data_IF_872822595753
#
_entry.id   IF_872822595753
#
_cell.length_a   1.000
_cell.length_b   1.000
_cell.length_c   1.000
_cell.angle_alpha   90.00
_cell.angle_beta   90.00
_cell.angle_gamma   90.00
#
_symmetry.space_group_name_H-M   'P 1'
#
loop_
_entity.id
_entity.type
_entity.pdbx_description
1 polymer ?
#
# COMPACT_ATOMS: atom_id res chain seq x y z
N UNK A 1 -12.40 -2.93 -10.52
CA UNK A 1 -11.63 -3.64 -11.89
C UNK A 1 -10.29 -3.06 -11.76
N UNK A 2 -9.17 -2.90 -11.05
CA UNK A 2 -7.93 -2.03 -11.44
C UNK A 2 -7.20 -2.49 -12.35
N UNK A 3 -6.29 -1.90 -12.55
CA UNK A 3 -5.37 -2.26 -13.94
C UNK A 3 -4.51 -3.64 -14.46
N UNK A 4 -4.38 -4.18 -15.34
CA UNK A 4 -4.12 -5.42 -15.81
C UNK A 4 -2.69 -5.22 -15.86
N UNK A 5 -2.41 -4.61 -15.82
CA UNK A 5 -0.28 -4.06 -16.17
C UNK A 5 0.23 -3.02 -15.08
N UNK A 6 0.04 -3.07 -13.46
CA UNK A 6 0.22 -2.35 -13.03
C UNK A 6 1.13 -0.99 -12.70
N UNK A 7 0.21 -0.33 -13.71
CA UNK A 7 -0.02 0.92 -13.97
C UNK A 7 -0.66 2.04 -12.74
N UNK A 8 -0.15 2.96 -11.95
CA UNK A 8 -0.69 3.91 -11.44
C UNK A 8 -0.73 5.26 -12.24
N UNK A 9 -1.83 5.60 -12.04
CA UNK A 9 -2.05 7.23 -12.48
C UNK A 9 -2.74 8.04 -11.34
N UNK A 10 -2.63 9.33 -10.65
CA UNK A 10 -2.96 10.41 -10.15
C UNK A 10 -3.03 11.88 -10.70
N UNK A 11 -3.81 12.32 -10.03
CA UNK A 11 -4.52 14.01 -11.22
C UNK A 11 -4.81 14.62 -9.54
N UNK A 12 -4.16 15.56 -9.85
CA UNK A 12 -4.80 16.78 -8.85
C UNK A 12 -6.40 16.88 -9.75
N UNK A 13 -7.51 17.18 -9.13
CA UNK A 13 -9.12 17.02 -9.54
C UNK A 13 -8.92 19.10 -9.97
N UNK A 14 -8.78 20.02 -9.51
CA UNK A 14 -8.70 20.99 -9.69
C UNK A 14 -7.97 21.47 -10.61
N UNK A 15 -6.54 21.37 -10.92
CA UNK A 15 -5.42 21.20 -11.81
C UNK A 15 -5.83 20.66 -13.32
N UNK A 16 -6.09 19.26 -13.24
CA UNK A 16 -5.80 18.42 -14.06
C UNK A 16 -3.97 18.17 -14.18
N UNK A 17 -3.38 18.18 -13.71
CA UNK A 17 -2.19 18.06 -13.61
C UNK A 17 -1.94 16.58 -13.03
N UNK A 18 -1.44 16.23 -13.79
CA UNK A 18 -1.73 14.55 -13.61
C UNK A 18 -0.05 13.74 -13.59
N UNK A 19 0.20 12.69 -12.94
CA UNK A 19 1.47 12.22 -12.86
C UNK A 19 1.46 10.38 -13.31
N UNK A 20 2.10 9.37 -13.31
CA UNK A 20 2.22 8.19 -13.60
C UNK A 20 3.45 7.32 -13.27
N UNK A 21 3.30 5.64 -12.77
CA UNK A 21 4.68 5.04 -13.21
C UNK A 21 3.76 3.62 -13.89
N UNK A 22 4.67 2.99 -13.77
CA UNK A 22 4.70 1.11 -13.66
C UNK A 22 4.87 0.53 -12.41
N UNK A 23 4.57 -0.01 -12.17
CA UNK A 23 4.85 -1.28 -10.63
C UNK A 23 6.01 -1.83 -11.24
N UNK A 24 6.06 -2.78 -12.43
CA UNK A 24 6.52 -3.89 -13.23
C UNK A 24 5.77 -4.74 -12.54
N UNK A 25 4.83 -5.19 -11.83
CA UNK A 25 4.30 -6.36 -11.25
C UNK A 25 2.64 -6.51 -11.45
N UNK A 26 2.24 -7.96 -10.83
CA UNK A 26 0.78 -8.18 -11.26
C UNK A 26 0.26 -7.22 -11.43
N UNK A 27 -1.44 -7.18 -12.04
CA UNK A 27 -2.50 -6.59 -12.23
C UNK A 27 -3.16 -5.84 -10.34
N UNK A 28 -3.44 -5.04 -10.70
CA UNK A 28 -3.52 -4.03 -9.18
C UNK A 28 -5.00 -4.37 -8.72
N UNK A 29 -5.10 -5.30 -7.90
CA UNK A 29 -6.19 -5.47 -7.08
C UNK A 29 -6.91 -4.26 -6.31
N UNK A 30 -6.03 -3.54 -5.13
CA UNK A 30 -6.52 -2.63 -4.62
C UNK A 30 -5.73 -1.51 -4.12
N UNK A 31 -6.14 -0.02 -4.41
CA UNK A 31 -5.64 1.22 -3.88
C UNK A 31 -5.90 1.10 -2.54
N UNK A 32 -5.09 1.66 -1.46
CA UNK A 32 -5.79 2.32 -0.14
C UNK A 32 -4.32 3.76 0.15
N UNK A 33 -5.22 4.82 0.37
CA UNK A 33 -4.63 6.07 0.21
C UNK A 33 -4.27 6.36 2.11
N UNK A 34 -2.92 6.21 2.24
CA UNK A 34 -2.59 6.87 4.14
C UNK A 34 -3.74 8.31 4.38
N UNK A 35 -3.67 7.94 5.78
CA UNK A 35 -4.77 9.77 6.10
C UNK A 35 -3.82 10.49 6.30
N UNK A 36 -4.67 11.35 5.30
CA UNK A 36 -4.13 13.19 5.61
C UNK A 36 -4.33 13.36 6.98
N UNK A 37 -3.96 14.58 7.10
CA UNK A 37 -3.57 15.57 8.75
C UNK A 37 -3.47 16.89 7.65
N UNK A 38 -4.22 17.72 8.48
CA UNK A 38 -4.22 19.34 8.00
C UNK A 38 -3.25 20.34 7.88
N UNK A 39 -2.63 20.97 6.98
CA UNK A 39 -1.39 21.29 6.67
C UNK A 39 -0.13 20.09 6.26
N UNK A 40 -0.65 19.17 6.22
CA UNK A 40 0.56 18.19 5.20
C UNK A 40 0.27 18.32 3.60
N UNK A 41 1.30 18.89 2.81
CA UNK A 41 1.19 19.25 1.76
C UNK A 41 1.99 18.13 0.86
N UNK A 42 1.94 16.64 1.32
CA UNK A 42 2.82 15.57 1.01
C UNK A 42 0.96 15.18 0.10
N UNK A 43 1.47 14.85 -0.88
CA UNK A 43 0.65 13.77 -1.78
C UNK A 43 0.36 12.33 -0.91
N UNK A 44 1.04 11.90 -0.13
CA UNK A 44 1.14 10.74 1.22
C UNK A 44 1.25 9.78 0.19
N UNK A 45 1.29 8.62 1.07
CA UNK A 45 1.56 7.20 0.64
C UNK A 45 0.34 6.73 0.23
N UNK A 46 0.51 5.90 -0.81
CA UNK A 46 -0.51 4.53 -1.00
C UNK A 46 0.37 3.26 -0.91
N UNK A 47 -0.87 2.47 -0.50
CA UNK A 47 -0.99 0.76 -0.17
C UNK A 47 -1.34 0.44 -1.29
N UNK A 48 -0.70 -0.75 -2.04
CA UNK A 48 -1.09 -1.66 -3.41
C UNK A 48 -1.32 -2.57 -3.21
N UNK A 49 -2.36 -3.43 -3.36
CA UNK A 49 -2.44 -5.04 -2.72
C UNK A 49 -2.48 -5.27 -4.68
N UNK A 50 -1.75 -6.15 -5.08
CA UNK A 50 -1.74 -7.16 -6.15
C UNK A 50 -2.42 -7.91 -6.60
N UNK A 51 -2.29 -8.68 -7.58
CA UNK A 51 -3.33 -9.63 -8.02
C UNK A 51 -2.44 -11.69 -7.27
N UNK A 52 -1.32 -11.34 -7.36
CA UNK A 52 -0.76 -11.88 -6.74
C UNK A 52 -0.61 -12.47 -4.95
N UNK A 53 -1.65 -11.40 -4.60
CA UNK A 53 -1.87 -11.70 -3.29
C UNK A 53 -0.42 -10.87 -2.48
N UNK A 54 0.17 -10.27 -2.84
CA UNK A 54 1.10 -9.48 -2.41
C UNK A 54 0.91 -7.67 -2.64
N UNK A 55 1.57 -7.06 -1.85
CA UNK A 55 1.64 -5.90 -1.60
C UNK A 55 3.11 -4.97 -1.39
N UNK A 56 2.54 -4.21 -1.49
CA UNK A 56 3.61 -2.64 -1.79
C UNK A 56 3.42 -1.20 -1.15
N UNK A 57 3.73 -0.76 -0.57
CA UNK A 57 3.69 1.09 -0.33
C UNK A 57 4.82 1.97 -1.27
N UNK A 58 3.65 3.10 -1.87
CA UNK A 58 4.19 3.88 -2.69
C UNK A 58 4.01 5.60 -2.00
N UNK A 59 5.70 5.86 -2.15
CA UNK A 59 5.54 7.07 -1.87
C UNK A 59 5.31 8.01 -2.77
N UNK A 60 4.00 8.97 -3.07
CA UNK A 60 3.38 9.78 -4.17
C UNK A 60 4.59 11.03 -4.59
N UNK A 61 5.51 11.38 -3.52
CA UNK A 61 6.43 12.49 -3.06
C UNK A 61 7.47 12.52 -3.85
N UNK A 62 7.72 11.38 -3.79
CA UNK A 62 9.18 10.66 -4.42
C UNK A 62 9.31 10.46 -5.54
N UNK A 63 10.44 11.64 -6.15
CA UNK A 63 10.59 11.70 -7.38
C UNK A 63 11.03 10.04 -8.47
N UNK A 64 11.26 8.82 -7.45
CA UNK A 64 11.34 7.40 -8.08
C UNK A 64 10.49 7.22 -6.75
N UNK A 65 8.93 6.97 -7.26
CA UNK A 65 7.98 6.24 -6.49
C UNK A 65 8.91 4.43 -6.10
N UNK A 66 9.69 3.73 -7.12
CA UNK A 66 9.82 2.49 -7.03
C UNK A 66 10.86 1.90 -5.87
N UNK A 67 11.99 3.05 -5.45
CA UNK A 67 13.11 2.85 -5.02
C UNK A 67 12.86 2.87 -3.46
N UNK A 68 11.31 2.91 -3.25
CA UNK A 68 11.13 3.10 -1.88
C UNK A 68 9.44 2.05 -1.94
N UNK A 69 9.80 1.20 -2.48
CA UNK A 69 8.79 0.17 -2.91
C UNK A 69 9.17 -1.22 -1.92
N UNK A 70 8.99 -0.99 0.02
CA UNK A 70 8.89 -1.85 0.93
C UNK A 70 8.15 -2.53 1.19
N UNK A 71 7.53 -4.19 0.67
CA UNK A 71 7.51 -5.08 1.71
C UNK A 71 7.01 -5.77 1.10
N UNK A 72 7.73 -7.55 0.96
CA UNK A 72 7.27 -8.54 0.84
C UNK A 72 6.72 -9.11 2.08
N UNK A 73 5.46 -10.05 2.01
CA UNK A 73 5.10 -10.74 3.05
C UNK A 73 6.29 -11.33 3.63
N UNK A 74 6.63 -10.90 4.70
CA UNK A 74 7.39 -11.22 5.50
C UNK A 74 7.60 -12.93 6.08
N UNK A 75 6.35 -13.88 5.64
CA UNK A 75 6.12 -14.58 5.71
C UNK A 75 5.77 -15.90 4.68
N UNK A 76 6.37 -16.23 4.40
CA UNK A 76 6.34 -17.59 2.96
C UNK A 76 5.27 -18.25 3.02
N UNK A 77 4.16 -18.04 1.62
CA UNK A 77 2.82 -19.01 1.77
C UNK A 77 1.36 -18.31 2.16
N UNK A 78 2.16 -16.93 3.13
CA UNK A 78 0.68 -16.06 3.61
C UNK A 78 -0.28 -14.98 2.73
N UNK A 79 -1.61 -15.03 2.23
CA UNK A 79 -2.10 -14.57 1.31
C UNK A 79 -2.86 -13.29 2.05
N UNK A 80 -2.80 -12.26 1.21
CA UNK A 80 -2.79 -11.12 1.58
C UNK A 80 -4.35 -10.46 1.18
N UNK A 81 -5.42 -10.24 2.00
CA UNK A 81 -7.01 -10.73 1.44
C UNK A 81 -6.96 -8.98 1.31
N UNK A 82 -6.79 -8.13 2.22
CA UNK A 82 -7.27 -6.98 2.79
C UNK A 82 -5.64 -5.70 3.45
N UNK A 83 -6.20 -4.65 3.06
CA UNK A 83 -5.34 -3.66 3.25
C UNK A 83 -6.22 -2.57 3.94
N UNK A 84 -5.34 -1.95 5.32
CA UNK A 84 -6.28 -0.79 5.59
C UNK A 84 -5.32 -0.05 6.86
N UNK A 85 -5.20 1.59 5.95
CA UNK A 85 -4.98 2.06 7.18
C UNK A 85 -5.41 2.64 8.58
N UNK A 86 -4.81 2.34 9.59
CA UNK A 86 -5.52 3.02 10.61
C UNK A 86 -5.48 4.80 10.57
N UNK A 87 -6.76 5.15 11.25
CA UNK A 87 -6.97 6.08 10.90
C UNK A 87 -6.41 6.98 12.17
N UNK A 88 -5.05 6.65 12.80
CA UNK A 88 -4.13 7.10 14.53
C UNK A 88 -3.64 8.24 13.96
N UNK A 89 -3.47 8.52 12.67
CA UNK A 89 -2.50 9.90 12.63
C UNK A 89 -3.28 11.07 12.81
N UNK A 90 -2.78 11.74 13.62
CA UNK A 90 -3.59 13.12 14.42
C UNK A 90 -2.17 14.14 14.24
N UNK A 91 -1.08 14.05 13.95
CA UNK A 91 -0.01 14.70 13.82
C UNK A 91 0.69 14.19 12.49
N UNK A 92 1.54 15.24 11.41
CA UNK A 92 2.04 14.84 10.10
C UNK A 92 3.28 14.16 10.71
N UNK A 93 3.77 13.96 12.02
CA UNK A 93 4.80 13.56 12.41
C UNK A 93 4.19 11.68 13.41
N UNK A 94 3.09 11.30 13.51
CA UNK A 94 2.56 10.65 14.11
C UNK A 94 2.89 9.06 12.88
N UNK A 95 3.57 8.29 13.40
CA UNK A 95 3.74 7.19 12.51
C UNK A 95 2.31 6.89 11.72
N UNK A 96 2.79 6.18 10.33
CA UNK A 96 1.02 5.69 9.29
C UNK A 96 1.49 4.23 10.46
N UNK A 97 -0.26 3.57 10.05
CA UNK A 97 0.36 2.01 10.72
C UNK A 97 -0.59 1.62 9.13
N UNK A 98 -0.22 0.70 8.51
CA UNK A 98 -0.86 -0.21 7.81
C UNK A 98 -1.68 -1.59 8.45
N UNK A 99 -2.87 -1.92 8.62
CA UNK A 99 -3.23 -3.23 8.58
C UNK A 99 -3.32 -4.15 7.52
N UNK A 100 -2.99 -5.38 7.79
CA UNK A 100 -2.54 -6.09 6.78
C UNK A 100 -3.64 -7.55 7.24
N UNK A 101 -4.65 -7.97 6.57
CA UNK A 101 -5.53 -9.23 7.00
C UNK A 101 -5.45 -9.94 5.82
N UNK A 102 -4.86 -11.24 6.00
CA UNK A 102 -5.11 -12.35 5.31
C UNK A 102 -4.98 -13.76 5.72
N UNK A 103 -4.74 -14.93 5.08
CA UNK A 103 -4.91 -16.42 5.48
C UNK A 103 -3.27 -17.02 5.19
N UNK A 104 -3.16 -17.90 5.61
CA UNK A 104 -2.04 -19.14 5.98
C UNK A 104 -2.50 -19.62 4.34
N UNK A 105 -1.80 -19.76 3.50
CA UNK A 105 -1.87 -20.77 2.40
C UNK A 105 -2.52 -21.73 2.48
N UNK A 106 -2.22 -22.78 1.25
CA UNK A 106 -2.94 -24.27 1.37
C UNK A 106 -2.06 -25.49 1.90
N UNK A 107 -1.44 -24.70 2.31
CA UNK A 107 -0.53 -25.48 2.82
C UNK A 107 -0.60 -26.18 4.08
N UNK A 108 -1.28 -24.88 4.92
CA UNK A 108 -1.44 -24.92 6.34
C UNK A 108 -2.47 -25.25 6.85
N UNK A 109 -3.51 -26.36 7.27
CA UNK A 109 -4.94 -26.59 7.11
C UNK A 109 -5.34 -25.62 8.55
N UNK A 110 -4.84 -24.68 8.55
CA UNK A 110 -5.57 -23.77 9.96
C UNK A 110 -6.08 -22.69 9.42
N UNK A 111 -6.56 -22.14 8.70
CA UNK A 111 -7.26 -21.33 7.73
C UNK A 111 -7.31 -20.39 8.75
N UNK A 112 -6.27 -19.44 9.53
CA UNK A 112 -6.07 -18.45 10.55
C UNK A 112 -6.25 -17.41 9.67
N UNK A 113 -7.30 -16.11 10.05
CA UNK A 113 -7.24 -15.16 10.17
C UNK A 113 -5.61 -14.41 10.53
N UNK A 114 -4.91 -13.99 10.39
CA UNK A 114 -3.74 -13.01 10.99
C UNK A 114 -4.09 -11.58 10.39
N UNK A 115 -3.11 -11.20 11.61
CA UNK A 115 -3.46 -9.44 11.63
C UNK A 115 -1.72 -8.83 11.59
N UNK A 116 -1.45 -8.09 10.93
CA UNK A 116 0.08 -7.38 11.12
C UNK A 116 0.20 -5.85 10.89
N UNK A 117 0.45 -4.98 11.78
CA UNK A 117 0.87 -3.90 11.91
C UNK A 117 2.20 -3.38 11.50
N UNK A 118 2.47 -2.60 10.41
CA UNK A 118 3.54 -1.92 10.10
C UNK A 118 3.87 -0.33 10.16
N UNK A 119 4.59 -0.17 10.76
CA UNK A 119 4.48 1.27 10.98
C UNK A 119 5.71 1.60 10.01
N UNK A 120 5.08 3.01 9.81
CA UNK A 120 6.04 4.01 8.98
C UNK A 120 7.55 4.00 8.70
N UNK A 121 8.13 3.47 9.80
CA UNK A 121 9.03 3.62 9.84
C UNK A 121 10.17 2.33 9.61
N UNK A 122 9.23 0.92 9.41
CA UNK A 122 9.90 -0.03 9.05
C UNK A 122 9.79 -0.01 7.32
N UNK A 123 9.05 0.89 6.45
CA UNK A 123 8.59 1.47 5.21
C UNK A 123 10.17 1.55 3.97
N UNK A 124 10.70 2.44 5.67
CA UNK A 124 12.11 2.89 4.83
C UNK A 124 12.97 2.54 4.28
#
# INVERSE_FOLDING_TARGET
>A
MGDRMGNIRWWDVTTGHSSSFNTHREGIRRIKFSPFVQGDHSRGRIAVLFYDNTFSVFDLDSPDPLANSLLQPQFPGTLVLELDWLPLRTDKNDPLVLCIAGADGPFDNNNEAFFCWVGSDEIG
#
